data_IF_773516203360
#
_entry.id   IF_773516203360
#
_cell.length_a   1.000
_cell.length_b   1.000
_cell.length_c   1.000
_cell.angle_alpha   90.00
_cell.angle_beta   90.00
_cell.angle_gamma   90.00
#
_symmetry.space_group_name_H-M   'P 1'
#
loop_
_entity.id
_entity.type
_entity.pdbx_description
1 polymer ?
#
# COMPACT_ATOMS: atom_id res chain seq x y z
N UNK A 1 12.57 -20.37 -8.30
CA UNK A 1 10.91 -20.36 -8.39
C UNK A 1 10.40 -19.15 -8.13
N UNK A 2 9.72 -18.72 -9.07
CA UNK A 2 9.03 -17.19 -9.76
C UNK A 2 7.95 -17.52 -8.62
N UNK A 3 7.45 -16.41 -8.16
CA UNK A 3 6.52 -16.43 -6.75
C UNK A 3 5.30 -16.27 -7.18
N UNK A 4 4.37 -17.24 -7.00
CA UNK A 4 2.71 -17.69 -7.62
C UNK A 4 2.25 -15.91 -7.03
N UNK A 5 2.17 -15.49 -8.01
CA UNK A 5 0.97 -14.18 -7.40
C UNK A 5 -0.08 -14.53 -7.42
N UNK A 6 -1.30 -13.74 -7.35
CA UNK A 6 -2.62 -14.08 -7.28
C UNK A 6 -2.72 -13.03 -8.19
N UNK A 7 -4.17 -13.52 -8.87
CA UNK A 7 -4.41 -12.28 -9.65
C UNK A 7 -5.31 -11.43 -9.10
N UNK A 8 -5.21 -10.03 -9.42
CA UNK A 8 -5.40 -8.93 -9.10
C UNK A 8 -6.87 -8.79 -7.87
N UNK A 9 -7.81 -8.87 -9.06
CA UNK A 9 -8.95 -9.14 -7.97
C UNK A 9 -9.48 -10.13 -7.39
N UNK A 10 -9.02 -10.98 -7.31
CA UNK A 10 -8.55 -12.49 -6.24
C UNK A 10 -8.19 -11.56 -4.88
N UNK A 11 -6.96 -10.84 -5.15
CA UNK A 11 -6.38 -10.59 -4.20
C UNK A 11 -6.93 -8.89 -3.35
N UNK A 12 -7.56 -8.60 -4.44
CA UNK A 12 -8.69 -7.32 -4.02
C UNK A 12 -10.23 -8.25 -2.84
N UNK A 13 -10.63 -9.32 -3.77
CA UNK A 13 -12.19 -9.95 -2.66
C UNK A 13 -11.07 -10.38 -1.41
N UNK A 14 -10.04 -11.41 -1.67
CA UNK A 14 -9.57 -11.66 0.16
C UNK A 14 -9.58 -10.58 0.69
N UNK A 15 -8.84 -9.40 0.44
CA UNK A 15 -8.59 -8.49 1.70
C UNK A 15 -9.94 -8.00 1.79
N UNK A 16 -10.45 -7.50 0.87
CA UNK A 16 -12.03 -7.09 1.22
C UNK A 16 -12.88 -7.72 2.33
N UNK A 17 -12.78 -9.13 2.28
CA UNK A 17 -13.66 -10.29 2.59
C UNK A 17 -13.02 -10.44 4.10
N UNK A 18 -11.36 -10.35 3.87
CA UNK A 18 -10.72 -10.25 5.16
C UNK A 18 -10.94 -9.25 6.44
N UNK A 19 -11.38 -8.11 5.66
CA UNK A 19 -11.63 -6.92 6.51
C UNK A 19 -13.17 -6.66 6.72
N UNK A 20 -13.87 -7.18 6.36
CA UNK A 20 -15.53 -6.99 6.37
C UNK A 20 -14.99 -8.27 7.49
N UNK A 21 -14.90 -9.64 7.84
CA UNK A 21 -14.44 -10.65 8.52
C UNK A 21 -14.20 -10.32 9.83
N UNK A 22 -13.10 -9.64 9.89
CA UNK A 22 -12.48 -8.71 11.31
C UNK A 22 -13.48 -7.43 11.94
N UNK A 23 -14.70 -7.11 11.28
CA UNK A 23 -15.37 -6.05 11.12
C UNK A 23 -16.57 -6.39 12.04
N UNK A 24 -16.53 -7.67 11.64
CA UNK A 24 -17.94 -8.39 13.16
C UNK A 24 -17.26 -8.48 14.54
N UNK A 25 -17.56 -7.17 15.13
CA UNK A 25 -18.12 -7.34 16.92
C UNK A 25 -17.02 -6.91 17.75
N UNK A 26 -17.39 -6.02 18.44
CA UNK A 26 -16.74 -5.45 19.48
C UNK A 26 -15.43 -5.83 20.36
N UNK A 27 -14.53 -6.33 19.25
CA UNK A 27 -13.65 -7.54 19.84
C UNK A 27 -12.21 -6.63 19.50
N UNK A 28 -11.39 -5.12 19.89
CA UNK A 28 -10.07 -4.68 20.12
C UNK A 28 -9.56 -5.86 21.43
N UNK A 29 -10.46 -5.81 22.21
CA UNK A 29 -10.64 -6.69 23.91
C UNK A 29 -10.64 -7.90 23.44
N UNK A 30 -11.68 -8.12 23.42
CA UNK A 30 -11.98 -9.88 23.15
C UNK A 30 -10.57 -10.57 22.12
N UNK A 31 -10.27 -9.96 20.87
CA UNK A 31 -9.15 -10.27 20.31
C UNK A 31 -7.65 -9.98 20.95
N UNK A 32 -7.74 -9.43 21.63
CA UNK A 32 -6.16 -9.00 22.22
C UNK A 32 -6.30 -10.39 23.36
N UNK A 33 -7.44 -10.22 24.11
CA UNK A 33 -7.87 -11.72 25.19
C UNK A 33 -7.61 -13.14 24.56
N UNK A 34 -8.86 -13.24 23.90
CA UNK A 34 -8.60 -14.37 23.19
C UNK A 34 -7.10 -14.74 21.86
N UNK A 35 -6.32 -13.47 21.41
CA UNK A 35 -5.02 -13.60 21.11
C UNK A 35 -3.75 -14.00 22.33
N UNK A 36 -4.59 -12.94 23.27
CA UNK A 36 -3.17 -13.85 24.33
C UNK A 36 -3.51 -15.03 25.10
N UNK A 37 -4.65 -15.50 25.74
CA UNK A 37 -4.98 -16.76 26.28
C UNK A 37 -4.19 -17.50 25.41
N UNK A 38 -4.13 -17.75 23.79
CA UNK A 38 -3.88 -18.43 22.63
C UNK A 38 -2.08 -18.34 22.90
N UNK A 39 -1.77 -17.80 23.17
CA UNK A 39 0.49 -17.64 23.06
C UNK A 39 1.13 -18.34 24.03
N UNK A 40 1.35 -19.90 23.82
CA UNK A 40 2.50 -19.84 24.54
C UNK A 40 3.70 -18.59 24.17
N UNK A 41 4.08 -18.26 25.56
CA UNK A 41 5.33 -16.66 25.52
C UNK A 41 6.33 -16.93 24.47
N UNK A 42 5.53 -16.38 23.66
CA UNK A 42 6.29 -16.33 22.12
C UNK A 42 6.29 -15.32 21.72
N UNK A 43 6.56 -13.58 21.87
CA UNK A 43 6.56 -12.37 21.38
C UNK A 43 5.93 -12.93 19.53
N UNK A 44 4.97 -11.93 19.67
CA UNK A 44 5.21 -11.75 17.68
C UNK A 44 5.86 -10.48 17.22
N UNK A 45 7.36 -10.57 18.20
CA UNK A 45 8.50 -9.92 17.81
C UNK A 45 8.73 -10.25 16.49
N UNK A 46 8.35 -9.63 15.43
CA UNK A 46 8.97 -9.64 13.44
C UNK A 46 10.70 -10.13 14.09
N UNK A 47 10.37 -11.62 13.91
CA UNK A 47 11.99 -12.20 13.79
C UNK A 47 13.07 -11.32 12.40
N UNK A 48 12.51 -10.63 11.73
CA UNK A 48 13.30 -9.65 11.49
C UNK A 48 14.29 -8.16 12.07
N UNK A 49 15.22 -9.18 11.81
CA UNK A 49 16.19 -7.85 12.96
C UNK A 49 15.64 -6.13 12.56
N UNK A 50 15.88 -5.41 13.27
CA UNK A 50 15.85 -3.97 12.58
C UNK A 50 17.00 -3.78 11.98
N UNK A 51 16.05 -2.65 11.10
CA UNK A 51 16.84 -2.21 9.67
C UNK A 51 17.15 -0.98 9.82
N UNK A 52 18.10 0.10 9.02
CA UNK A 52 18.38 1.28 9.05
C UNK A 52 17.34 2.06 8.23
N UNK A 53 16.91 2.89 7.57
CA UNK A 53 16.15 3.26 6.51
C UNK A 53 16.73 3.53 5.43
N UNK A 54 16.58 3.89 4.44
CA UNK A 54 17.06 3.38 2.95
C UNK A 54 17.82 4.65 3.15
N UNK A 55 18.82 5.56 3.13
CA UNK A 55 19.91 7.07 2.58
C UNK A 55 20.45 6.90 1.37
N UNK A 56 19.87 5.90 0.31
CA UNK A 56 19.88 6.02 -1.05
C UNK A 56 19.30 7.39 -1.91
N UNK A 57 19.41 7.81 -2.56
CA UNK A 57 19.03 8.83 -3.28
C UNK A 57 18.05 7.63 -4.56
N UNK A 58 16.77 8.59 -4.91
CA UNK A 58 15.90 7.51 -5.73
C UNK A 58 16.78 7.51 -6.80
N UNK A 59 17.14 8.21 -7.33
CA UNK A 59 17.90 8.11 -8.77
C UNK A 59 18.72 6.79 -9.14
N UNK A 60 19.62 7.00 -7.92
CA UNK A 60 20.64 5.79 -7.46
C UNK A 60 20.21 4.24 -7.04
N UNK A 61 19.04 4.41 -7.19
CA UNK A 61 17.69 2.95 -6.81
C UNK A 61 17.56 2.47 -8.20
N UNK A 62 17.87 0.95 -8.17
CA UNK A 62 17.40 0.32 -9.68
C UNK A 62 15.85 -0.24 -9.54
N UNK A 63 14.90 0.17 -10.52
CA UNK A 63 13.98 -0.51 -10.27
C UNK A 63 13.60 -1.66 -10.74
N UNK A 64 12.54 -2.65 -9.69
CA UNK A 64 12.28 -3.99 -9.94
C UNK A 64 10.52 -4.24 -10.05
N UNK A 65 10.34 -5.20 -10.55
CA UNK A 65 8.84 -5.38 -10.87
C UNK A 65 8.87 -6.42 -9.11
N UNK A 66 7.25 -6.52 -8.69
CA UNK A 66 6.64 -7.68 -7.27
C UNK A 66 7.43 -8.65 -7.83
N UNK A 67 7.02 -9.33 -9.00
CA UNK A 67 7.23 -10.67 -9.94
C UNK A 67 8.74 -10.67 -9.56
N UNK A 68 9.75 -9.62 -9.76
CA UNK A 68 11.32 -10.16 -9.60
C UNK A 68 11.93 -10.48 -8.17
N UNK A 69 10.69 -10.45 -7.00
CA UNK A 69 10.94 -10.09 -5.75
C UNK A 69 10.89 -11.96 -5.61
N UNK A 70 12.10 -12.19 -4.81
CA UNK A 70 12.62 -13.33 -4.89
C UNK A 70 12.96 -13.40 -3.12
N UNK A 71 12.18 -13.97 -1.98
CA UNK A 71 12.95 -14.36 -0.68
C UNK A 71 12.43 -13.23 -0.14
N UNK A 72 12.23 -13.21 1.03
CA UNK A 72 12.27 -12.23 2.70
C UNK A 72 13.41 -11.24 2.87
N UNK A 73 14.42 -11.37 2.15
CA UNK A 73 15.68 -10.27 1.87
C UNK A 73 15.04 -8.80 1.81
N UNK A 74 15.37 -7.90 2.18
CA UNK A 74 15.42 -6.68 1.61
C UNK A 74 16.45 -6.45 0.73
N UNK A 75 15.55 -5.90 -0.46
CA UNK A 75 16.27 -5.41 -1.80
C UNK A 75 16.91 -4.41 -1.12
N UNK A 76 18.01 -4.08 -1.44
CA UNK A 76 18.91 -2.95 -1.18
C UNK A 76 19.56 -2.63 -2.29
N UNK A 77 19.23 -1.33 -2.57
CA UNK A 77 19.34 -0.44 -4.17
C UNK A 77 18.37 -0.87 -4.88
N UNK A 78 17.11 -1.25 -4.75
CA UNK A 78 16.34 -1.15 -5.22
C UNK A 78 14.92 -0.43 -4.79
N UNK A 79 14.18 0.05 -6.06
CA UNK A 79 13.00 0.58 -5.99
C UNK A 79 11.83 -0.36 -6.46
N UNK A 80 10.54 -0.21 -6.00
CA UNK A 80 9.14 -0.86 -6.77
C UNK A 80 8.23 0.53 -7.27
N UNK A 81 7.82 0.68 -8.45
CA UNK A 81 6.78 1.68 -8.37
C UNK A 81 5.43 0.93 -8.44
N UNK A 82 4.44 1.62 -7.12
CA UNK A 82 3.18 0.77 -7.12
C UNK A 82 2.26 1.54 -7.41
N UNK A 83 0.65 1.72 -7.63
CA UNK A 83 -0.55 1.91 -7.29
C UNK A 83 -1.19 1.81 -6.33
N UNK A 84 -1.98 1.95 -5.18
CA UNK A 84 -2.73 1.83 -4.59
C UNK A 84 -3.89 1.22 -4.89
N UNK A 85 -4.74 -0.01 -4.58
CA UNK A 85 -5.90 -0.69 -5.48
C UNK A 85 -7.21 -0.55 -4.65
N UNK A 86 -6.72 -0.45 -2.69
CA UNK A 86 -7.88 -0.46 -1.86
C UNK A 86 -7.90 0.67 -1.05
N UNK A 87 -8.82 0.99 -0.56
CA UNK A 87 -9.57 2.10 0.90
C UNK A 87 -7.73 1.20 1.77
N UNK A 88 -7.63 1.82 2.68
CA UNK A 88 -6.22 1.37 3.41
C UNK A 88 -7.01 0.95 5.14
N UNK A 89 -6.68 -0.04 5.64
CA UNK A 89 -7.27 -0.55 6.61
C UNK A 89 -5.84 -0.94 8.03
N UNK A 90 -6.38 -0.55 9.22
CA UNK A 90 -5.36 -0.65 10.14
C UNK A 90 -5.82 -2.11 10.51
N UNK A 91 -5.36 -2.71 10.77
CA UNK A 91 -4.31 -4.35 11.54
C UNK A 91 -3.36 -4.51 12.34
N UNK A 92 -3.78 -4.93 13.48
CA UNK A 92 -2.62 -4.59 14.52
C UNK A 92 -1.98 -3.45 14.45
N UNK A 93 -0.64 -3.80 14.06
CA UNK A 93 -0.17 -2.28 14.25
C UNK A 93 0.14 -1.78 12.87
N UNK A 94 0.11 -2.00 11.80
CA UNK A 94 0.01 -1.77 10.64
C UNK A 94 -0.84 -0.90 10.09
N UNK A 95 -0.94 -0.11 9.10
CA UNK A 95 -1.65 0.37 7.82
C UNK A 95 -1.94 -0.54 6.68
N UNK A 96 -2.83 -1.12 6.07
CA UNK A 96 -2.68 -2.21 5.14
C UNK A 96 -3.50 -1.28 3.70
N UNK A 97 -2.83 -2.08 2.97
CA UNK A 97 -3.56 -2.19 1.61
C UNK A 97 -3.23 -2.82 0.88
N UNK A 98 -3.79 -3.32 -0.48
CA UNK A 98 -3.74 -3.75 -1.88
C UNK A 98 -2.67 -2.78 -2.98
N UNK A 99 -1.64 -3.06 -3.01
CA UNK A 99 -0.98 -2.47 -4.19
C UNK A 99 -0.63 -3.05 -5.59
N UNK A 100 -0.43 -2.79 -6.11
CA UNK A 100 0.00 -3.55 -7.76
C UNK A 100 1.20 -2.77 -8.26
N UNK A 101 1.67 -3.26 -9.42
CA UNK A 101 2.94 -2.45 -10.40
C UNK A 101 2.50 -2.71 -11.20
N UNK A 102 2.93 -1.73 -12.32
CA UNK A 102 2.72 -1.83 -13.97
C UNK A 102 2.21 -2.82 -14.81
N UNK A 103 3.10 -4.12 -13.98
CA UNK A 103 2.93 -5.68 -14.39
C UNK A 103 1.39 -6.43 -14.35
N UNK A 104 0.78 -5.98 -13.28
CA UNK A 104 -0.44 -6.17 -13.10
C UNK A 104 -0.16 -7.30 -11.49
N UNK A 105 0.55 -7.92 -11.12
CA UNK A 105 0.84 -8.90 -9.84
C UNK A 105 0.31 -7.37 -8.89
N UNK A 106 -0.90 -8.09 -7.86
CA UNK A 106 -1.05 -7.39 -6.36
C UNK A 106 -0.72 -8.02 -5.30
N UNK A 107 -0.16 -7.37 -4.45
CA UNK A 107 0.04 -7.91 -3.69
C UNK A 107 -0.17 -7.00 -1.56
N UNK A 108 -0.43 -7.10 -0.81
CA UNK A 108 -0.46 -6.40 0.18
C UNK A 108 0.49 -5.55 0.56
N UNK A 109 0.64 -4.28 1.26
CA UNK A 109 1.54 -3.71 1.43
C UNK A 109 1.12 -3.07 2.91
N UNK A 110 1.96 -3.76 4.10
CA UNK A 110 2.14 -3.73 5.09
C UNK A 110 3.28 -2.30 5.62
N UNK A 111 2.53 -1.10 6.24
CA UNK A 111 3.44 -0.05 6.58
C UNK A 111 3.03 -0.15 7.78
N UNK A 112 4.11 -0.54 8.79
CA UNK A 112 4.96 -0.61 10.55
C UNK A 112 4.97 0.63 11.04
N UNK A 113 4.53 0.58 12.18
CA UNK A 113 4.67 2.29 12.62
C UNK A 113 4.73 3.44 12.40
N UNK A 114 3.23 3.80 11.61
CA UNK A 114 2.73 4.87 11.17
C UNK A 114 2.80 5.45 12.54
N UNK A 115 3.38 7.20 12.65
CA UNK A 115 3.04 7.96 13.30
C UNK A 115 1.92 8.22 14.21
N UNK A 116 2.37 7.91 16.02
CA UNK A 116 1.17 8.11 16.66
C UNK A 116 -0.27 8.63 16.40
N UNK A 117 -0.20 9.82 16.13
CA UNK A 117 -1.11 10.94 14.97
C UNK A 117 -1.91 10.39 14.01
N UNK A 118 -1.49 8.81 13.25
CA UNK A 118 -1.46 8.52 11.60
C UNK A 118 -2.71 7.86 11.80
N UNK A 119 -2.83 6.67 13.38
CA UNK A 119 -3.83 5.97 13.18
C UNK A 119 -5.62 6.68 12.92
N UNK A 120 -5.70 7.79 12.86
CA UNK A 120 -7.03 8.34 12.50
C UNK A 120 -7.18 8.91 10.92
N UNK A 121 -5.86 8.19 10.50
CA UNK A 121 -5.46 9.07 9.33
C UNK A 121 -5.04 8.13 8.36
N UNK A 122 -5.58 6.86 8.28
CA UNK A 122 -4.70 5.49 7.10
C UNK A 122 -5.28 6.15 5.94
N UNK A 123 -6.07 6.72 5.42
CA UNK A 123 -6.30 7.10 4.03
C UNK A 123 -5.83 8.60 3.55
N UNK A 124 -4.98 8.96 4.26
CA UNK A 124 -4.22 10.09 4.15
C UNK A 124 -2.67 9.46 3.45
N UNK A 125 -2.24 8.53 4.43
CA UNK A 125 -0.82 7.96 4.50
C UNK A 125 -0.92 7.01 2.97
N UNK A 126 -2.15 5.94 3.12
CA UNK A 126 -2.26 5.55 1.76
C UNK A 126 -3.38 5.40 1.35
N UNK A 127 -3.84 7.07 0.45
CA UNK A 127 -4.91 6.81 -0.60
C UNK A 127 -4.96 5.89 -1.15
N UNK A 128 -6.50 5.57 -1.43
CA UNK A 128 -6.88 4.76 -2.90
C UNK A 128 -6.31 5.62 -4.12
N UNK A 129 -5.73 4.87 -4.83
CA UNK A 129 -5.25 5.06 -6.19
C UNK A 129 -3.77 6.08 -6.71
N UNK A 130 -3.37 6.05 -5.15
CA UNK A 130 -2.27 6.68 -5.21
C UNK A 130 -1.14 5.69 -5.51
N UNK A 131 0.09 6.85 -6.48
CA UNK A 131 1.08 6.50 -6.83
C UNK A 131 2.44 6.54 -5.91
N UNK A 132 3.15 5.28 -5.63
CA UNK A 132 4.36 5.69 -5.10
C UNK A 132 5.61 4.53 -5.20
N UNK A 133 6.38 5.05 -4.54
CA UNK A 133 7.84 4.58 -4.92
C UNK A 133 7.50 3.87 -3.83
N UNK A 134 8.59 2.48 -3.60
CA UNK A 134 8.50 2.11 -2.03
C UNK A 134 10.87 1.60 -2.32
N UNK A 135 11.06 2.38 -1.38
CA UNK A 135 12.96 2.21 -1.14
C UNK A 135 13.16 0.65 -0.86
N UNK A 136 13.62 0.23 -1.75
CA UNK A 136 14.65 -1.35 -1.02
C UNK A 136 13.78 -1.78 -0.23
N UNK A 137 12.21 -2.39 -1.23
CA UNK A 137 11.13 -3.38 -0.33
C UNK A 137 11.80 -4.11 -0.12
N UNK A 138 11.10 -4.98 1.01
CA UNK A 138 11.34 -6.64 1.50
C UNK A 138 9.67 -7.41 1.37
N UNK A 139 9.67 -8.56 1.58
CA UNK A 139 8.88 -9.34 1.12
C UNK A 139 8.84 -9.84 2.74
N UNK A 140 7.24 -10.29 3.20
CA UNK A 140 6.72 -11.57 4.02
C UNK A 140 5.89 -12.29 4.10
N UNK A 141 6.24 -13.18 3.79
CA UNK A 141 5.44 -14.47 3.51
C UNK A 141 4.47 -14.93 4.24
N UNK A 142 3.11 -14.68 3.92
CA UNK A 142 1.99 -15.12 4.91
C UNK A 142 1.83 -16.90 4.77
N UNK A 143 1.50 -17.25 6.23
CA UNK A 143 2.40 -18.79 6.30
C UNK A 143 1.23 -19.83 6.05
N UNK A 144 -0.17 -19.19 5.35
CA UNK A 144 -1.10 -20.08 5.14
C UNK A 144 -1.23 -20.41 3.62
N UNK A 145 -1.01 -19.38 2.69
CA UNK A 145 -1.38 -19.16 1.72
C UNK A 145 -0.45 -19.62 0.08
N UNK A 146 1.27 -19.53 0.41
CA UNK A 146 2.47 -18.94 0.00
C UNK A 146 1.92 -17.85 -1.11
N UNK A 147 1.15 -16.95 0.01
CA UNK A 147 1.06 -15.19 -0.89
C UNK A 147 2.07 -14.64 -0.20
N UNK A 148 2.43 -13.28 -0.69
CA UNK A 148 3.42 -12.23 0.00
C UNK A 148 2.79 -10.88 0.00
N UNK A 149 3.81 -10.66 1.04
CA UNK A 149 2.77 -8.94 1.30
C UNK A 149 4.01 -8.49 1.23
N UNK A 150 4.07 -7.09 0.41
CA UNK A 150 5.45 -5.80 1.20
C UNK A 150 5.37 -5.49 2.12
N UNK A 151 6.53 -5.48 2.85
CA UNK A 151 6.46 -4.67 4.54
C UNK A 151 7.49 -3.79 4.56
N UNK A 152 6.92 -2.31 4.98
CA UNK A 152 7.91 -1.02 5.01
C UNK A 152 7.43 -1.09 6.68
N UNK A 153 9.24 -0.52 6.98
CA UNK A 153 8.88 -0.13 8.45
C UNK A 153 9.48 1.18 8.96
N UNK A 154 9.83 2.15 8.10
CA UNK A 154 10.08 3.17 7.63
C UNK A 154 9.38 4.13 6.69
N UNK A 155 8.38 4.66 6.82
CA UNK A 155 7.58 5.86 6.18
C UNK A 155 8.51 6.77 4.97
N UNK A 156 9.85 7.21 5.77
CA UNK A 156 10.77 8.01 4.89
C UNK A 156 10.61 7.03 3.62
N UNK A 157 10.68 5.27 3.50
CA UNK A 157 11.21 4.49 2.33
C UNK A 157 9.62 4.73 1.43
N UNK A 158 8.71 5.11 1.60
CA UNK A 158 7.88 5.46 0.75
C UNK A 158 7.86 7.07 0.03
N UNK A 159 8.06 6.95 -1.38
CA UNK A 159 8.06 8.09 -1.69
C UNK A 159 6.67 8.65 -2.66
N UNK A 160 5.90 9.61 -2.27
CA UNK A 160 4.83 9.92 -2.74
C UNK A 160 4.57 10.45 -4.07
N UNK A 161 4.42 9.90 -5.04
CA UNK A 161 4.21 11.11 -6.34
C UNK A 161 3.08 11.60 -6.64
N UNK A 162 3.00 12.66 -7.20
CA UNK A 162 2.45 13.15 -7.48
C UNK A 162 1.58 12.94 -8.89
N UNK A 163 -0.03 13.75 -9.12
CA UNK A 163 -0.80 12.79 -10.21
C UNK A 163 0.68 13.56 -11.95
N UNK A 164 1.18 14.61 -11.91
CA UNK A 164 1.58 15.34 -12.73
C UNK A 164 3.28 14.68 -12.67
N UNK A 165 3.70 14.39 -12.09
CA UNK A 165 5.66 13.51 -11.87
C UNK A 165 5.85 12.60 -13.15
N UNK A 166 6.75 12.91 -13.45
CA UNK A 166 7.08 12.12 -14.58
C UNK A 166 7.26 10.65 -14.33
N UNK A 167 7.73 10.42 -12.89
CA UNK A 167 7.73 9.01 -12.86
C UNK A 167 6.58 8.28 -13.06
N UNK A 168 5.27 8.81 -12.68
CA UNK A 168 4.47 7.97 -12.61
C UNK A 168 4.06 7.14 -14.01
N UNK A 169 3.47 5.91 -14.43
CA UNK A 169 3.30 5.23 -15.60
C UNK A 169 2.31 5.91 -16.59
N UNK A 170 2.54 6.09 -17.52
CA UNK A 170 1.37 6.92 -18.33
C UNK A 170 -0.24 5.46 -18.10
N UNK A 171 0.04 4.74 -17.60
CA UNK A 171 -1.39 3.90 -17.74
C UNK A 171 -2.10 4.18 -16.43
N UNK A 172 -1.43 4.99 -15.67
CA UNK A 172 -2.12 5.28 -14.21
C UNK A 172 -2.46 6.84 -14.21
N UNK A 173 -1.84 7.39 -15.25
CA UNK A 173 -1.81 8.83 -15.58
C UNK A 173 -3.27 8.91 -15.47
N UNK A 174 -3.85 10.18 -15.13
CA UNK A 174 -5.49 10.37 -15.29
C UNK A 174 -5.54 11.13 -16.71
N UNK A 175 -6.26 10.80 -17.30
CA UNK A 175 -6.79 11.50 -18.90
C UNK A 175 -6.27 13.48 -18.65
N UNK A 176 -5.87 13.81 -19.33
CA UNK A 176 -6.03 15.56 -18.97
C UNK A 176 -6.79 15.78 -19.57
N UNK A 177 -7.86 16.37 -18.68
CA UNK A 177 -9.13 17.01 -18.83
C UNK A 177 -9.36 18.01 -20.02
N UNK A 178 -10.52 17.74 -21.22
CA UNK A 178 -10.65 17.54 -22.13
C UNK A 178 -10.44 19.55 -22.63
N UNK A 179 -11.31 20.13 -21.57
CA UNK A 179 -11.75 21.24 -20.88
C UNK A 179 -10.55 22.09 -20.46
N UNK A 180 -10.34 23.41 -20.50
CA UNK A 180 -9.25 24.12 -19.86
C UNK A 180 -9.93 24.99 -18.93
N UNK A 181 -9.13 25.30 -17.92
CA UNK A 181 -9.59 25.74 -16.39
C UNK A 181 -10.86 26.89 -16.69
N UNK A 182 -10.45 27.78 -17.74
CA UNK A 182 -11.15 28.48 -18.28
C UNK A 182 -12.45 28.02 -18.75
N UNK A 183 -12.39 27.37 -19.22
CA UNK A 183 -13.59 26.57 -20.48
C UNK A 183 -14.61 25.91 -19.07
N UNK A 184 -14.42 25.39 -17.99
CA UNK A 184 -15.31 24.50 -16.95
C UNK A 184 -15.66 25.75 -16.09
N UNK A 185 -14.62 26.61 -16.32
CA UNK A 185 -15.11 28.38 -15.18
C UNK A 185 -16.49 28.67 -15.99
N UNK A 186 -16.66 28.56 -17.25
CA UNK A 186 -17.16 29.69 -17.88
C UNK A 186 -18.49 28.75 -18.37
N UNK A 187 -18.45 27.20 -18.28
CA UNK A 187 -19.86 26.60 -18.63
C UNK A 187 -20.62 26.08 -16.95
N UNK A 188 -19.65 26.57 -15.66
CA UNK A 188 -20.24 26.65 -14.25
C UNK A 188 -21.00 27.59 -14.35
N UNK A 189 -20.55 28.56 -14.40
CA UNK A 189 -20.89 30.13 -14.48
C UNK A 189 -22.51 30.26 -15.39
N UNK A 190 -22.34 29.73 -16.38
CA UNK A 190 -23.27 29.36 -17.17
C UNK A 190 -24.56 28.27 -16.78
N UNK A 191 -23.89 27.22 -15.97
CA UNK A 191 -24.79 26.79 -15.93
C UNK A 191 -25.57 27.22 -14.14
N UNK A 192 -25.15 27.95 -13.44
CA UNK A 192 -25.62 29.02 -12.39
C UNK A 192 -26.54 29.93 -13.18
N UNK A 193 -26.08 30.72 -13.99
CA UNK A 193 -27.39 31.78 -14.40
C UNK A 193 -28.36 31.02 -15.56
N UNK A 194 -28.14 29.71 -15.92
CA UNK A 194 -29.31 29.56 -16.32
C UNK A 194 -30.47 28.67 -15.55
N UNK A 195 -30.36 28.38 -14.02
CA UNK A 195 -31.16 28.28 -12.63
C UNK A 195 -31.35 29.56 -12.40
N UNK A 196 -31.73 30.73 -12.41
CA UNK A 196 -32.06 31.40 -12.03
C UNK A 196 -32.87 32.75 -12.87
#
# INVERSE_FOLDING_TARGET
>A
MAANHLPRDQVIADFKADMISSNGVDSAVDFLMAYSASMPSASTASTQKPYMPCKTALDDLKPMLISQMKSQRHRRGRMVTVRVCTAPAIRLSAIVAVVEDTNGPAVPLLLYSPPASSAARADTILPEGAVCIIKEPSLKPKKEKDTYSIRVDHVTEIVFLAETDSRVPDAWKKPKPAASSAEIRLQGNAHVRAQN
#
